data_IF_753704009259
#
_entry.id   IF_753704009259
#
_cell.length_a   1.000
_cell.length_b   1.000
_cell.length_c   1.000
_cell.angle_alpha   90.00
_cell.angle_beta   90.00
_cell.angle_gamma   90.00
#
_symmetry.space_group_name_H-M   'P 1'
#
loop_
_entity.id
_entity.type
_entity.pdbx_description
1 polymer ?
#
# COMPACT_ATOMS: atom_id res chain seq x y z
N UNK A 1 8.09 26.91 -8.96
CA UNK A 1 7.64 25.59 -9.05
C UNK A 1 8.63 25.16 -7.85
N UNK A 2 8.06 24.12 -6.84
CA UNK A 2 8.92 23.83 -5.97
C UNK A 2 9.33 21.93 -6.87
N UNK A 3 10.76 22.01 -7.34
CA UNK A 3 11.11 21.12 -8.37
C UNK A 3 11.13 19.72 -7.18
N UNK A 4 11.21 19.73 -5.90
CA UNK A 4 11.98 18.24 -5.04
C UNK A 4 10.15 17.69 -5.02
N UNK A 5 9.11 18.41 -5.00
CA UNK A 5 7.95 18.23 -5.19
C UNK A 5 7.21 17.26 -6.22
N UNK A 6 7.88 17.76 -7.56
CA UNK A 6 7.68 17.42 -8.81
C UNK A 6 8.89 15.99 -9.06
N UNK A 7 9.64 16.01 -8.16
CA UNK A 7 10.37 14.66 -8.42
C UNK A 7 9.91 13.76 -7.39
N UNK A 8 9.59 14.02 -6.24
CA UNK A 8 9.16 13.15 -5.33
C UNK A 8 7.35 12.60 -6.09
N UNK A 9 6.46 13.57 -6.72
CA UNK A 9 5.49 12.38 -7.77
C UNK A 9 5.96 11.65 -8.85
N UNK A 10 6.89 11.92 -8.52
CA UNK A 10 7.13 11.01 -10.77
C UNK A 10 8.01 9.71 -9.82
N UNK A 11 8.60 10.14 -8.49
CA UNK A 11 8.91 8.85 -8.17
C UNK A 11 8.56 7.78 -6.98
N UNK A 12 7.43 8.73 -6.41
CA UNK A 12 6.58 7.71 -5.82
C UNK A 12 5.66 7.16 -7.10
N UNK A 13 5.17 7.46 -8.20
CA UNK A 13 3.98 6.91 -9.46
C UNK A 13 5.18 5.73 -10.21
N UNK A 14 6.44 6.01 -10.11
CA UNK A 14 7.55 5.26 -10.50
C UNK A 14 7.79 3.71 -9.34
N UNK A 15 7.35 3.75 -8.18
CA UNK A 15 7.96 2.93 -7.41
C UNK A 15 6.85 1.79 -7.19
N UNK A 16 7.21 0.80 -7.49
CA UNK A 16 6.93 -0.27 -7.53
C UNK A 16 7.17 -1.32 -6.57
N UNK A 17 5.64 -2.20 -6.17
CA UNK A 17 5.80 -3.45 -4.88
C UNK A 17 5.29 -4.35 -5.63
N UNK A 18 5.54 -5.82 -5.39
CA UNK A 18 4.83 -6.87 -5.50
C UNK A 18 3.18 -6.68 -5.57
N UNK A 19 2.43 -6.60 -6.70
CA UNK A 19 0.99 -7.06 -6.49
C UNK A 19 0.21 -5.54 -5.82
N UNK A 20 1.37 -4.75 -6.05
CA UNK A 20 0.71 -2.77 -5.80
C UNK A 20 0.52 -2.56 -6.88
N UNK A 21 -0.30 -2.04 -7.38
CA UNK A 21 -0.46 -1.25 -9.14
C UNK A 21 -0.84 0.22 -8.81
N UNK A 22 0.23 1.30 -9.00
CA UNK A 22 -0.11 2.60 -8.98
C UNK A 22 -1.63 2.85 -10.24
N UNK A 23 -2.35 3.67 -10.20
CA UNK A 23 -3.25 4.15 -11.32
C UNK A 23 -3.00 5.68 -11.31
N UNK A 24 -3.30 6.69 -10.31
CA UNK A 24 -2.49 7.67 -10.33
C UNK A 24 -2.36 8.11 -8.99
N UNK A 25 -1.19 9.39 -9.18
CA UNK A 25 -0.68 9.90 -7.97
C UNK A 25 -1.39 11.42 -8.43
N UNK A 26 -1.28 12.03 -7.52
CA UNK A 26 -1.50 13.72 -7.82
C UNK A 26 -1.07 13.92 -6.44
N UNK A 27 -0.33 15.26 -6.62
CA UNK A 27 0.17 16.54 -5.17
C UNK A 27 -0.42 17.82 -5.31
N UNK A 28 -0.85 18.39 -3.87
CA UNK A 28 -1.21 19.40 -3.27
C UNK A 28 0.00 19.99 -2.11
N UNK A 29 -0.41 20.90 -2.46
CA UNK A 29 0.49 21.55 -1.01
C UNK A 29 -0.38 22.58 0.26
N UNK A 30 0.05 21.81 1.04
CA UNK A 30 -0.45 22.70 2.52
C UNK A 30 0.25 24.09 2.91
N UNK A 31 -0.55 24.23 3.83
CA UNK A 31 0.41 25.47 4.67
C UNK A 31 2.03 25.37 4.46
N UNK A 32 2.16 23.82 4.80
CA UNK A 32 3.83 23.92 5.41
C UNK A 32 4.11 22.34 5.01
N UNK A 33 3.09 21.32 4.61
CA UNK A 33 3.14 20.21 4.20
C UNK A 33 2.80 19.79 2.40
N UNK A 34 3.73 18.75 2.25
CA UNK A 34 2.98 18.09 0.94
C UNK A 34 1.93 17.07 0.73
N UNK A 35 0.60 16.76 0.19
CA UNK A 35 -0.21 16.07 0.35
C UNK A 35 -0.24 15.12 -1.25
N UNK A 36 -0.16 14.20 -0.56
CA UNK A 36 0.34 13.00 -1.74
C UNK A 36 -1.14 12.36 -1.55
N UNK A 37 -2.15 12.64 -3.10
CA UNK A 37 -3.14 11.31 -3.03
C UNK A 37 -2.92 10.21 -3.55
N UNK A 38 -3.08 9.36 -3.48
CA UNK A 38 -2.45 7.78 -4.34
C UNK A 38 -3.60 6.93 -4.56
N UNK A 39 -4.16 7.03 -5.50
CA UNK A 39 -5.31 5.77 -6.79
C UNK A 39 -4.11 4.50 -6.74
N UNK A 40 -4.53 3.37 -6.15
CA UNK A 40 -3.78 2.21 -6.14
C UNK A 40 -4.91 0.94 -6.14
N UNK A 41 -4.71 0.18 -6.89
CA UNK A 41 -5.27 -1.61 -6.97
C UNK A 41 -4.22 -2.41 -6.33
N UNK A 42 -4.77 -3.75 -5.91
CA UNK A 42 -4.10 -4.64 -5.84
C UNK A 42 -4.52 -5.60 -6.85
N UNK A 43 -3.52 -6.07 -7.32
CA UNK A 43 -3.44 -7.47 -7.64
C UNK A 43 -4.08 -8.77 -7.31
N UNK A 44 -5.12 -9.37 -7.52
CA UNK A 44 -6.09 -10.70 -6.82
C UNK A 44 -5.87 -11.76 -7.26
N UNK A 45 -4.26 -11.74 -7.91
CA UNK A 45 -3.87 -13.01 -7.98
C UNK A 45 -2.51 -13.51 -7.15
N UNK A 46 -1.79 -12.49 -6.66
CA UNK A 46 -1.30 -12.52 -5.55
C UNK A 46 -1.38 -13.52 -4.23
N UNK A 47 -0.87 -14.51 -4.11
CA UNK A 47 -1.27 -15.28 -3.04
C UNK A 47 0.31 -15.06 -1.70
N UNK A 48 0.84 -13.99 -2.33
CA UNK A 48 1.66 -13.49 -1.63
C UNK A 48 1.91 -13.04 0.39
N UNK A 49 0.85 -12.48 0.23
CA UNK A 49 0.39 -11.57 1.61
C UNK A 49 -1.08 -11.09 1.66
N UNK A 50 -1.05 -10.73 2.95
CA UNK A 50 -2.55 -9.59 3.09
C UNK A 50 -2.40 -8.19 2.58
N UNK A 51 -4.02 -8.55 1.69
CA UNK A 51 -3.87 -7.06 1.01
C UNK A 51 -3.43 -5.40 1.79
N UNK A 52 -3.75 -5.56 3.04
CA UNK A 52 -3.12 -4.61 4.03
C UNK A 52 -1.44 -4.11 4.16
N UNK A 53 -0.93 -5.48 4.20
CA UNK A 53 0.46 -6.06 4.65
C UNK A 53 1.34 -5.24 3.24
N UNK A 54 0.54 -5.48 1.96
CA UNK A 54 1.18 -5.48 0.87
C UNK A 54 1.13 -3.67 0.56
N UNK A 55 -0.03 -3.05 0.88
CA UNK A 55 0.10 -1.29 1.02
C UNK A 55 0.92 -0.71 1.65
N UNK A 56 0.79 -1.13 3.37
CA UNK A 56 1.60 -0.75 4.02
C UNK A 56 3.36 -0.88 3.67
N UNK A 57 3.75 -2.12 3.24
CA UNK A 57 5.24 -2.44 2.54
C UNK A 57 5.07 -1.33 1.76
N UNK A 58 4.56 -1.14 0.75
CA UNK A 58 5.02 -0.34 -0.46
C UNK A 58 4.80 1.48 -0.10
N UNK A 59 3.76 1.74 1.17
CA UNK A 59 3.62 2.98 1.28
C UNK A 59 5.00 3.22 2.05
N UNK A 60 5.91 1.95 3.17
CA UNK A 60 6.73 2.24 3.91
C UNK A 60 8.05 2.59 2.34
N UNK A 61 8.08 2.06 1.70
CA UNK A 61 9.38 1.82 0.44
C UNK A 61 9.15 3.85 0.26
N UNK A 62 7.81 4.07 -0.12
CA UNK A 62 7.43 5.82 -0.93
C UNK A 62 7.77 6.05 0.48
N UNK A 63 7.72 6.58 1.43
CA UNK A 63 8.45 6.95 2.37
C UNK A 63 10.10 7.28 2.98
N UNK A 64 10.35 6.49 2.49
CA UNK A 64 11.75 6.69 2.39
C UNK A 64 12.45 6.76 1.32
N UNK A 65 11.54 7.64 0.33
CA UNK A 65 12.33 7.86 -1.06
C UNK A 65 12.81 8.80 -0.65
N UNK A 66 14.11 9.58 -1.20
CA UNK A 66 15.06 10.38 -0.61
C UNK A 66 13.94 12.03 -1.24
N UNK A 67 13.31 12.00 -1.61
CA UNK A 67 12.32 13.37 -2.37
C UNK A 67 11.26 13.16 -1.39
N UNK A 68 10.60 12.20 -1.07
CA UNK A 68 9.33 12.07 0.05
C UNK A 68 9.84 12.57 1.20
N UNK A 69 11.08 11.73 1.39
CA UNK A 69 11.49 11.62 2.81
C UNK A 69 12.23 13.48 3.43
N UNK A 70 12.88 13.69 2.12
CA UNK A 70 13.14 15.48 2.52
C UNK A 70 11.99 16.35 2.80
N UNK A 71 10.85 15.85 2.33
CA UNK A 71 9.87 16.57 2.20
C UNK A 71 8.67 16.25 3.87
N UNK A 72 7.76 17.38 3.98
CA UNK A 72 6.81 16.81 5.35
C UNK A 72 5.75 16.30 4.59
N UNK A 73 6.16 14.93 3.96
CA UNK A 73 4.98 14.66 2.79
C UNK A 73 3.82 14.09 3.82
N UNK A 74 2.14 14.56 3.57
CA UNK A 74 1.31 13.34 4.10
C UNK A 74 0.68 12.04 2.71
N UNK A 75 1.01 10.88 3.30
CA UNK A 75 0.24 9.79 1.90
C UNK A 75 -0.75 9.61 1.97
N UNK A 76 -1.81 9.86 1.25
CA UNK A 76 -3.12 9.58 1.07
C UNK A 76 -3.46 8.50 -0.17
N UNK A 77 -3.86 7.06 0.73
CA UNK A 77 -3.74 5.93 -0.20
C UNK A 77 -5.40 5.44 -0.32
N UNK A 78 -5.88 5.69 -1.48
CA UNK A 78 -6.98 4.73 -1.96
C UNK A 78 -6.93 3.58 -2.59
N UNK A 79 -7.94 2.73 -2.17
CA UNK A 79 -7.65 1.11 -2.82
C UNK A 79 -9.39 0.66 -2.98
N UNK A 80 -9.63 1.10 -3.91
CA UNK A 80 -11.24 0.63 -4.27
C UNK A 80 -11.21 -0.94 -4.12
N UNK A 81 -12.16 -1.14 -3.20
CA UNK A 81 -12.18 -2.94 -3.20
C UNK A 81 -11.38 -3.47 -1.30
N UNK A 82 -10.97 -2.11 -1.00
CA UNK A 82 -9.79 -2.38 0.00
C UNK A 82 -10.69 -3.20 1.29
N UNK A 83 -11.56 -3.10 1.48
CA UNK A 83 -12.66 -3.85 2.56
C UNK A 83 -12.86 -5.26 2.48
N UNK A 84 -13.08 -5.49 1.05
CA UNK A 84 -13.70 -6.94 0.77
C UNK A 84 -12.60 -7.64 0.33
N UNK A 85 -11.49 -7.54 0.25
CA UNK A 85 -10.11 -8.13 -0.04
C UNK A 85 -9.57 -8.38 1.35
N UNK A 86 -9.77 -7.47 2.15
CA UNK A 86 -9.40 -7.33 3.63
C UNK A 86 -10.25 -8.34 4.57
N UNK A 87 -11.45 -8.45 4.41
CA UNK A 87 -12.20 -9.57 4.92
C UNK A 87 -12.55 -10.94 4.20
N UNK A 88 -12.29 -10.97 2.80
CA UNK A 88 -11.69 -12.53 1.77
C UNK A 88 -10.25 -12.67 3.23
N UNK A 89 -9.11 -12.49 3.01
CA UNK A 89 -8.07 -12.39 3.18
C UNK A 89 -8.22 -12.90 5.00
N UNK A 90 -8.77 -12.39 5.73
CA UNK A 90 -9.46 -13.21 7.22
C UNK A 90 -9.98 -13.93 7.68
N UNK A 91 -10.95 -14.30 6.18
CA UNK A 91 -11.71 -15.46 6.03
C UNK A 91 -11.03 -16.78 5.59
N UNK A 92 -9.57 -16.71 4.51
CA UNK A 92 -8.72 -17.43 4.76
C UNK A 92 -7.86 -17.82 5.86
N UNK A 93 -7.55 -16.52 6.50
CA UNK A 93 -6.22 -16.88 7.70
C UNK A 93 -7.32 -17.46 8.87
N UNK A 94 -8.20 -17.23 9.26
CA UNK A 94 -9.29 -17.74 9.96
C UNK A 94 -9.16 -19.15 9.76
N UNK A 95 -9.96 -19.50 8.21
CA UNK A 95 -9.71 -21.59 7.85
C UNK A 95 -8.80 -21.78 7.86
N UNK A 96 -7.45 -21.41 7.53
CA UNK A 96 -6.30 -21.90 7.19
C UNK A 96 -5.87 -22.51 9.19
N UNK A 97 -6.27 -21.37 9.70
CA UNK A 97 -6.08 -21.82 11.25
C UNK A 97 -6.67 -22.56 12.31
N UNK A 98 -7.61 -23.31 11.39
CA UNK A 98 -8.76 -24.05 11.64
C UNK A 98 -8.66 -25.32 11.36
N UNK A 99 -7.89 -25.89 10.45
CA UNK A 99 -7.39 -26.53 9.72
C UNK A 99 -6.25 -27.13 10.02
N UNK A 100 -5.80 -26.25 10.97
CA UNK A 100 -4.01 -26.53 11.46
C UNK A 100 -4.14 -26.94 13.33
N UNK A 101 -5.34 -26.62 13.94
CA UNK A 101 -5.19 -26.88 14.91
C UNK A 101 -6.47 -28.44 15.16
N UNK A 102 -6.76 -28.74 13.82
CA UNK A 102 -7.56 -29.94 13.87
C UNK A 102 -6.56 -30.82 13.27
N UNK A 103 -6.19 -30.92 12.47
CA UNK A 103 -4.48 -31.58 12.10
C UNK A 103 -3.78 -31.85 13.51
N UNK A 104 -3.20 -30.82 14.10
CA UNK A 104 -2.85 -31.33 15.14
C UNK A 104 -3.04 -31.85 16.49
N UNK A 105 -4.69 -31.90 16.71
CA UNK A 105 -5.47 -32.88 17.52
C UNK A 105 -5.46 -33.84 17.09
N UNK A 106 -5.17 -34.07 15.78
CA UNK A 106 -5.68 -35.91 15.19
C UNK A 106 -4.37 -36.54 15.82
N UNK A 107 -3.21 -36.06 16.17
CA UNK A 107 -1.68 -36.60 16.09
C UNK A 107 -1.77 -36.61 17.77
#
# INVERSE_FOLDING_TARGET
>A
MNTDAIRALNAIYETTSPGVIVHEVSIGFGRVDVMAWIKTSLDSDTKIEHPTMRLARWVNKVRNLTYVSGTTTTILVHDPGHERRHEKALAREAAATKRRSTRSRAR
#
